data_IF_208828128095
#
_entry.id   IF_208828128095
#
_cell.length_a   1.000
_cell.length_b   1.000
_cell.length_c   1.000
_cell.angle_alpha   90.00
_cell.angle_beta   90.00
_cell.angle_gamma   90.00
#
_symmetry.space_group_name_H-M   'P 1'
#
loop_
_entity.id
_entity.type
_entity.pdbx_description
1 polymer ?
#
# COMPACT_ATOMS: atom_id res chain seq x y z
N UNK A 1 -10.29 19.96 -8.04
CA UNK A 1 -10.49 19.24 -7.19
C UNK A 1 -9.56 17.75 -6.77
N UNK A 2 -9.28 17.60 -5.84
CA UNK A 2 -8.39 15.75 -5.77
C UNK A 2 -8.71 15.01 -6.59
N UNK A 3 -8.50 14.60 -7.45
CA UNK A 3 -8.80 13.30 -8.65
C UNK A 3 -9.12 12.27 -7.34
N UNK A 4 -10.63 12.01 -7.36
CA UNK A 4 -11.18 10.61 -6.87
C UNK A 4 -10.02 9.18 -6.43
N UNK A 5 -9.12 9.34 -7.94
CA UNK A 5 -8.10 8.48 -7.59
C UNK A 5 -6.59 8.42 -6.36
N UNK A 6 -6.78 9.95 -6.21
CA UNK A 6 -5.60 9.87 -5.75
C UNK A 6 -6.30 10.07 -4.08
N UNK A 7 -7.14 10.29 -3.94
CA UNK A 7 -8.18 9.86 -2.45
C UNK A 7 -8.33 8.39 -2.12
N UNK A 8 -8.33 7.48 -3.39
CA UNK A 8 -8.40 5.93 -3.44
C UNK A 8 -6.67 5.44 -2.90
N UNK A 9 -5.75 6.06 -3.80
CA UNK A 9 -4.27 6.01 -3.04
C UNK A 9 -3.91 6.00 -2.09
N UNK A 10 -4.09 7.49 -1.83
CA UNK A 10 -4.17 7.89 -0.07
C UNK A 10 -4.52 6.65 1.16
N UNK A 11 -6.00 6.54 0.55
CA UNK A 11 -6.27 5.60 1.60
C UNK A 11 -5.89 3.86 1.51
N UNK A 12 -5.38 3.79 0.40
CA UNK A 12 -4.49 2.78 0.21
C UNK A 12 -3.53 2.52 1.17
N UNK A 13 -2.64 3.58 0.59
CA UNK A 13 -1.36 3.84 1.39
C UNK A 13 -1.24 3.96 2.82
N UNK A 14 -2.32 4.56 3.49
CA UNK A 14 -2.67 4.55 5.36
C UNK A 14 -2.80 3.11 5.73
N UNK A 15 -3.68 2.26 4.64
CA UNK A 15 -4.17 1.26 5.58
C UNK A 15 -2.64 0.35 5.43
N UNK A 16 -1.66 -0.11 3.94
CA UNK A 16 -0.42 -0.62 4.03
C UNK A 16 0.36 -0.06 5.29
N UNK A 17 0.09 1.32 5.64
CA UNK A 17 0.93 1.88 6.73
C UNK A 17 0.84 1.26 8.17
N UNK A 18 -0.60 1.03 8.53
CA UNK A 18 -1.34 0.27 9.95
C UNK A 18 -0.07 -1.10 9.84
N UNK A 19 -0.77 -1.78 9.01
CA UNK A 19 -0.28 -3.07 8.36
C UNK A 19 1.15 -3.48 8.95
N UNK A 20 1.70 -2.50 7.93
CA UNK A 20 3.41 -2.51 8.14
C UNK A 20 4.22 -2.27 9.31
N UNK A 21 3.46 -1.38 9.90
CA UNK A 21 3.87 -1.18 11.53
C UNK A 21 3.21 -2.35 12.49
N UNK A 22 2.11 -2.70 12.45
CA UNK A 22 1.46 -3.67 12.89
C UNK A 22 2.33 -5.20 13.04
N UNK A 23 2.90 -5.87 11.74
CA UNK A 23 3.81 -6.59 11.36
C UNK A 23 5.26 -6.50 11.49
N UNK A 24 5.68 -5.23 11.00
CA UNK A 24 7.37 -4.98 10.65
C UNK A 24 7.93 -4.32 11.93
N UNK A 25 7.00 -3.61 12.80
CA UNK A 25 7.27 -2.92 13.87
C UNK A 25 8.48 -1.77 13.58
N UNK A 26 7.76 -0.73 12.12
CA UNK A 26 8.56 0.52 11.49
C UNK A 26 9.70 -0.07 11.07
N UNK A 27 10.03 -1.03 10.56
CA UNK A 27 11.02 -2.00 9.92
C UNK A 27 10.99 -1.94 8.33
N UNK A 28 11.31 -0.56 7.73
CA UNK A 28 10.95 -0.42 6.17
C UNK A 28 11.87 -1.24 5.17
N UNK A 29 13.37 -1.50 5.41
CA UNK A 29 13.89 -2.98 5.09
C UNK A 29 13.81 -3.95 5.02
N UNK A 30 12.89 -4.74 6.29
CA UNK A 30 12.19 -6.01 6.38
C UNK A 30 11.11 -5.93 5.56
N UNK A 31 10.32 -4.72 5.14
CA UNK A 31 9.13 -4.73 4.68
C UNK A 31 9.22 -4.80 3.05
N UNK A 32 10.52 -4.32 2.64
CA UNK A 32 11.26 -3.84 1.53
C UNK A 32 11.47 -5.50 0.92
N UNK A 33 12.20 -6.03 1.74
CA UNK A 33 12.71 -7.63 1.31
C UNK A 33 11.59 -8.74 1.02
N UNK A 34 10.21 -8.29 2.08
CA UNK A 34 9.30 -9.37 2.52
C UNK A 34 8.53 -8.70 1.11
N UNK A 35 8.52 -8.15 0.26
CA UNK A 35 7.55 -7.19 -0.91
C UNK A 35 8.00 -7.16 -1.74
N UNK A 36 9.63 -8.07 -2.04
CA UNK A 36 10.48 -8.09 -3.30
C UNK A 36 10.54 -6.60 -3.75
N UNK A 37 10.90 -5.64 -3.29
CA UNK A 37 11.15 -4.36 -3.51
C UNK A 37 12.22 -3.41 -2.76
N UNK A 38 12.38 -2.57 -2.83
CA UNK A 38 13.48 -1.70 -2.46
C UNK A 38 12.94 -0.62 -1.38
N UNK A 39 13.48 -0.36 -0.39
CA UNK A 39 13.10 0.05 1.08
C UNK A 39 12.86 1.63 0.42
N UNK A 40 13.45 2.24 -0.84
CA UNK A 40 12.79 3.75 -1.20
C UNK A 40 11.58 3.81 -1.65
N UNK A 41 11.28 2.64 -2.55
CA UNK A 41 9.81 2.15 -3.05
C UNK A 41 8.86 1.97 -1.95
N UNK A 42 9.34 1.42 -1.08
CA UNK A 42 8.42 0.99 0.12
C UNK A 42 8.29 2.66 0.83
N UNK A 43 9.45 3.50 1.20
CA UNK A 43 9.27 5.10 1.69
C UNK A 43 8.17 5.59 0.70
N UNK A 44 8.13 5.68 -0.45
CA UNK A 44 7.39 6.69 -1.23
C UNK A 44 6.02 6.32 -1.06
N UNK A 45 5.99 4.99 -1.50
CA UNK A 45 4.32 4.23 -0.87
C UNK A 45 3.62 4.60 0.65
N UNK A 46 4.40 4.73 1.62
CA UNK A 46 3.80 4.96 2.42
C UNK A 46 3.77 6.05 2.98
N UNK A 47 3.87 7.19 2.23
CA UNK A 47 4.25 8.60 1.74
C UNK A 47 3.25 9.36 1.06
N UNK A 48 2.38 8.14 0.27
CA UNK A 48 1.61 8.37 -0.53
C UNK A 48 2.33 9.33 -1.72
N UNK A 49 3.30 8.84 -2.65
CA UNK A 49 4.52 9.72 -3.43
C UNK A 49 4.55 9.24 -4.34
N UNK A 50 4.12 7.52 -4.71
CA UNK A 50 4.25 6.59 -5.64
C UNK A 50 2.94 6.00 -5.24
N UNK A 51 2.54 5.81 -6.78
CA UNK A 51 1.20 4.86 -6.40
C UNK A 51 1.61 3.66 -6.89
N UNK A 52 0.54 2.84 -6.94
CA UNK A 52 1.23 1.12 -6.51
C UNK A 52 0.43 0.27 -7.69
N UNK A 53 1.11 -0.32 -8.31
CA UNK A 53 1.28 -1.09 -9.35
C UNK A 53 0.05 -2.65 -9.26
N UNK A 54 -0.57 -2.73 -9.59
CA UNK A 54 -1.35 -4.56 -9.44
C UNK A 54 -0.35 -5.01 -8.32
N UNK A 55 0.60 -5.19 -9.69
CA UNK A 55 1.55 -6.80 -9.52
C UNK A 55 2.92 -6.10 -7.75
N UNK A 56 2.94 -4.98 -7.80
CA UNK A 56 3.53 -4.24 -6.49
C UNK A 56 2.44 -4.52 -4.93
N UNK A 57 1.25 -4.13 -5.30
CA UNK A 57 -0.07 -4.32 -4.41
C UNK A 57 0.16 -5.70 -3.88
N UNK A 58 -0.47 -6.94 -4.73
CA UNK A 58 -0.20 -8.51 -4.77
C UNK A 58 0.70 -8.67 -3.69
N UNK A 59 2.09 -7.95 -4.15
CA UNK A 59 3.85 -8.76 -3.74
C UNK A 59 3.42 -7.76 -2.11
N UNK A 60 3.33 -6.96 -1.76
CA UNK A 60 2.52 -6.06 -0.60
C UNK A 60 1.89 -6.80 0.93
N UNK A 61 0.40 -7.46 -0.12
CA UNK A 61 -0.53 -8.02 0.28
C UNK A 61 0.39 -9.34 0.71
N UNK A 62 0.67 -10.10 -0.10
CA UNK A 62 1.62 -11.24 0.15
C UNK A 62 2.77 -11.31 1.20
N UNK A 63 3.35 -10.10 1.93
CA UNK A 63 4.49 -9.84 2.29
C UNK A 63 3.45 -9.05 4.01
N UNK A 64 2.32 -8.55 3.72
CA UNK A 64 1.67 -8.20 4.66
C UNK A 64 0.31 -9.49 5.55
N UNK A 65 0.54 -10.52 4.24
CA UNK A 65 -0.18 -11.78 4.65
C UNK A 65 -1.98 -11.43 5.53
N UNK A 66 -2.36 -10.70 4.32
CA UNK A 66 -3.36 -10.48 3.92
C UNK A 66 -3.99 -10.63 2.70
N UNK A 67 -5.28 -10.92 2.23
CA UNK A 67 -5.68 -10.47 0.91
C UNK A 67 -5.80 -9.81 0.40
N UNK A 68 -5.57 -9.36 -0.89
CA UNK A 68 -5.73 -7.88 -1.44
C UNK A 68 -6.79 -7.21 -1.76
N UNK A 69 -7.66 -8.14 -1.67
CA UNK A 69 -9.38 -7.46 -1.15
C UNK A 69 -9.75 -6.94 -0.21
N UNK A 70 -8.95 -7.14 1.22
CA UNK A 70 -9.29 -6.35 2.46
C UNK A 70 -7.79 -5.04 2.56
N UNK A 71 -7.28 -4.89 1.22
CA UNK A 71 -6.89 -3.58 0.81
C UNK A 71 -7.61 -2.61 0.41
N UNK A 72 -8.42 -3.55 -0.67
CA UNK A 72 -9.40 -2.67 -1.59
C UNK A 72 -10.81 -2.28 -0.78
N UNK A 73 -11.28 -3.23 -0.16
CA UNK A 73 -12.46 -3.13 0.43
C UNK A 73 -12.87 -1.78 0.91
N UNK A 74 -13.96 -1.54 -0.24
CA UNK A 74 -14.89 -0.23 -0.23
C UNK A 74 -14.51 0.69 -0.24
N UNK A 75 -12.94 1.13 -1.10
CA UNK A 75 -12.67 1.92 -2.37
C UNK A 75 -13.38 2.15 -3.14
N UNK A 76 -14.07 3.18 -3.73
CA UNK A 76 -14.67 3.55 -4.45
C UNK A 76 -14.73 4.01 -5.24
N UNK A 77 -14.45 4.05 -7.08
CA UNK A 77 -14.42 5.03 -7.47
C UNK A 77 -15.56 5.44 -8.09
N UNK A 78 -16.55 7.15 -7.67
CA UNK A 78 -18.01 7.18 -8.32
C UNK A 78 -17.58 7.02 -10.11
N UNK A 79 -18.52 6.67 -10.57
CA UNK A 79 -18.68 5.98 -11.51
C UNK A 79 -19.44 7.63 -12.00
N UNK A 80 -18.78 8.75 -13.09
CA UNK A 80 -19.35 9.82 -13.71
C UNK A 80 -20.20 9.60 -15.00
#
# INVERSE_FOLDING_TARGET
MPNTLEEIELELSKRIYKLFLKKFGDNKSEFARASNCTEGTIRRILLNKQGITINLLLRIAKALEVEITDLLKGLSLPID
#
